data_IF_347698416701
#
_entry.id   IF_347698416701
#
_cell.length_a   1.000
_cell.length_b   1.000
_cell.length_c   1.000
_cell.angle_alpha   90.00
_cell.angle_beta   90.00
_cell.angle_gamma   90.00
#
_symmetry.space_group_name_H-M   'P 1'
#
loop_
_entity.id
_entity.type
_entity.pdbx_description
1 polymer ?
#
# COMPACT_ATOMS: atom_id res chain seq x y z
N UNK A 1 5.95 30.95 10.75
CA UNK A 1 5.93 29.57 11.37
C UNK A 1 4.61 29.39 10.69
N UNK A 2 4.18 27.96 10.21
CA UNK A 2 3.25 26.77 9.94
C UNK A 2 2.96 26.11 10.77
N UNK A 3 2.41 25.91 11.86
CA UNK A 3 1.43 24.94 12.43
C UNK A 3 0.77 23.94 11.74
N UNK A 4 1.24 22.52 11.49
CA UNK A 4 0.29 21.56 10.45
C UNK A 4 -0.69 21.42 12.06
N UNK A 5 -1.79 21.39 11.82
CA UNK A 5 -3.28 21.21 12.37
C UNK A 5 -3.36 19.44 12.11
N UNK A 6 -2.32 18.29 12.16
CA UNK A 6 -2.05 17.30 11.85
C UNK A 6 -3.09 17.16 13.33
N UNK A 7 -4.51 16.83 13.40
CA UNK A 7 -5.13 16.40 14.43
C UNK A 7 -4.78 14.75 14.26
N UNK A 8 -3.85 13.84 14.73
CA UNK A 8 -3.63 12.65 14.49
C UNK A 8 -3.90 12.12 16.20
N UNK A 9 -5.08 11.41 16.49
CA UNK A 9 -5.29 11.04 17.53
C UNK A 9 -3.93 10.02 17.75
N UNK A 10 -3.09 10.65 18.90
CA UNK A 10 -2.05 9.55 19.31
C UNK A 10 -2.91 8.15 19.80
N UNK A 11 -3.41 7.46 18.98
CA UNK A 11 -3.36 6.14 19.01
C UNK A 11 -2.31 5.34 19.60
N UNK A 12 -2.34 4.85 20.98
CA UNK A 12 -1.50 4.25 21.82
C UNK A 12 -0.76 2.88 21.08
N UNK A 13 0.03 2.58 19.85
CA UNK A 13 0.17 1.32 19.12
C UNK A 13 0.28 0.36 20.40
N UNK A 14 0.17 -0.48 19.83
CA UNK A 14 0.36 -1.80 20.40
C UNK A 14 1.58 -2.78 19.77
N UNK A 15 2.79 -3.13 20.67
CA UNK A 15 3.89 -3.80 19.91
C UNK A 15 3.23 -5.17 19.93
N UNK A 16 2.70 -5.84 20.84
CA UNK A 16 2.52 -7.10 21.06
C UNK A 16 1.82 -7.70 19.91
N UNK A 17 0.82 -6.57 18.81
CA UNK A 17 0.40 -7.43 17.47
C UNK A 17 1.19 -7.69 16.61
N UNK A 18 2.73 -7.60 16.68
CA UNK A 18 3.56 -7.69 15.70
C UNK A 18 4.25 -8.86 15.98
N UNK A 19 4.34 -9.26 17.33
CA UNK A 19 5.20 -10.45 17.97
C UNK A 19 4.53 -11.77 16.92
N UNK A 20 2.85 -11.60 16.53
CA UNK A 20 2.50 -12.73 16.14
C UNK A 20 2.87 -12.93 14.32
N UNK A 21 3.29 -11.71 13.88
CA UNK A 21 4.34 -12.13 12.01
C UNK A 21 3.45 -11.38 11.68
N UNK A 22 3.71 -10.90 10.16
CA UNK A 22 2.86 -11.10 8.84
C UNK A 22 2.80 -11.70 8.69
N UNK A 23 1.82 -12.34 7.75
CA UNK A 23 2.49 -13.46 7.40
C UNK A 23 2.68 -13.41 5.69
N UNK A 24 3.31 -14.47 4.90
CA UNK A 24 4.11 -14.48 3.97
C UNK A 24 2.94 -13.78 2.42
N UNK A 25 1.70 -14.37 2.78
CA UNK A 25 0.60 -14.10 2.03
C UNK A 25 -0.48 -13.96 2.47
N UNK A 26 -1.25 -12.57 1.96
CA UNK A 26 -2.10 -12.15 2.74
C UNK A 26 -2.95 -11.67 1.81
N UNK A 27 -4.07 -12.17 1.74
CA UNK A 27 -5.25 -11.83 1.10
C UNK A 27 -5.99 -10.82 1.71
N UNK A 28 -7.16 -9.83 0.54
CA UNK A 28 -7.49 -8.56 1.40
C UNK A 28 -9.36 -8.84 0.32
N UNK A 29 -9.59 -8.69 1.52
CA UNK A 29 -11.15 -8.67 1.50
C UNK A 29 -12.37 -7.42 2.22
N UNK A 30 -13.39 -7.01 1.67
CA UNK A 30 -14.16 -6.05 1.92
C UNK A 30 -15.28 -6.98 3.27
N UNK A 31 -15.10 -6.26 3.99
CA UNK A 31 -16.37 -7.04 5.73
C UNK A 31 -17.54 -7.27 4.63
N UNK A 32 -18.26 -8.57 4.89
CA UNK A 32 -19.15 -9.45 4.09
C UNK A 32 -20.52 -8.17 4.05
N UNK A 33 -21.64 -8.48 3.34
CA UNK A 33 -22.59 -7.33 3.04
C UNK A 33 -22.43 -5.82 2.99
N UNK A 34 -21.39 -5.69 2.84
CA UNK A 34 -20.83 -4.06 1.88
C UNK A 34 -21.05 -4.04 0.86
N UNK A 35 -22.24 -2.88 0.10
CA UNK A 35 -22.37 -2.55 -1.01
C UNK A 35 -21.04 -1.63 -1.61
N UNK A 36 -20.65 -1.72 -2.05
CA UNK A 36 -19.38 -1.23 -3.25
C UNK A 36 -19.51 0.56 -2.91
N UNK A 37 -20.87 1.37 -3.19
CA UNK A 37 -21.03 2.61 -2.96
C UNK A 37 -21.08 2.99 -1.48
N UNK A 38 -21.20 2.23 -0.24
CA UNK A 38 -20.89 3.32 0.79
C UNK A 38 -19.21 3.63 1.04
N UNK A 39 -18.38 3.89 0.61
CA UNK A 39 -17.14 4.06 -0.11
C UNK A 39 -16.71 5.51 0.63
N UNK A 40 -17.57 6.43 0.99
CA UNK A 40 -17.63 7.89 1.99
C UNK A 40 -18.00 7.62 3.53
N UNK A 41 -18.28 6.82 4.37
CA UNK A 41 -18.76 7.14 5.31
C UNK A 41 -17.48 6.36 6.29
N UNK A 42 -17.12 5.26 5.89
CA UNK A 42 -16.10 4.20 6.87
C UNK A 42 -15.80 2.75 5.60
N UNK A 43 -15.00 2.35 5.79
CA UNK A 43 -14.48 1.43 5.34
C UNK A 43 -13.64 0.59 5.66
N UNK A 44 -14.15 -0.63 5.78
CA UNK A 44 -13.17 -1.87 6.64
C UNK A 44 -12.97 -3.17 5.67
N UNK A 45 -11.49 -3.58 5.61
CA UNK A 45 -10.96 -4.63 4.79
C UNK A 45 -10.38 -5.61 5.74
N UNK A 46 -10.17 -6.67 5.63
CA UNK A 46 -9.67 -7.71 6.20
C UNK A 46 -8.34 -8.30 5.51
N UNK A 47 -7.66 -8.74 6.34
CA UNK A 47 -6.16 -9.43 6.05
C UNK A 47 -6.12 -10.50 6.61
N UNK A 48 -6.40 -11.29 5.75
CA UNK A 48 -6.25 -13.04 5.87
C UNK A 48 -5.19 -13.61 5.74
N UNK A 49 -4.99 -14.75 6.33
CA UNK A 49 -3.79 -15.86 6.11
C UNK A 49 -3.86 -16.76 4.53
N UNK A 50 -3.45 -17.45 4.42
CA UNK A 50 -3.41 -18.28 3.50
C UNK A 50 -4.83 -19.18 3.47
N UNK A 51 -5.08 -19.30 4.84
CA UNK A 51 -6.38 -20.30 5.35
C UNK A 51 -7.24 -19.57 5.38
N UNK A 52 -7.45 -18.27 4.84
CA UNK A 52 -8.97 -17.25 4.89
C UNK A 52 -9.26 -16.67 6.00
N UNK A 53 -8.82 -17.29 7.59
CA UNK A 53 -9.00 -16.37 8.46
C UNK A 53 -8.55 -15.09 8.49
N UNK A 54 -9.47 -14.21 9.18
CA UNK A 54 -9.54 -12.65 9.35
C UNK A 54 -8.05 -12.81 10.44
N UNK A 55 -6.77 -12.04 10.28
CA UNK A 55 -5.99 -12.24 11.18
C UNK A 55 -5.70 -10.34 11.71
N UNK A 56 -5.99 -9.43 10.76
CA UNK A 56 -6.15 -8.38 11.09
C UNK A 56 -6.97 -7.67 10.19
N UNK A 57 -7.68 -6.04 10.70
CA UNK A 57 -8.36 -5.11 10.39
C UNK A 57 -7.97 -3.86 10.22
N UNK A 58 -7.76 -3.56 8.81
CA UNK A 58 -7.91 -2.35 8.17
C UNK A 58 -9.06 -1.55 8.10
N UNK A 59 -8.95 -0.38 9.12
CA UNK A 59 -10.01 0.76 9.39
C UNK A 59 -9.96 1.94 8.28
N UNK A 60 -10.43 2.42 7.68
CA UNK A 60 -10.60 3.64 6.62
C UNK A 60 -11.78 4.74 7.25
N UNK A 61 -11.32 5.16 8.32
CA UNK A 61 -12.07 6.18 9.11
C UNK A 61 -12.99 7.10 8.54
N UNK A 62 -12.65 7.42 7.23
CA UNK A 62 -13.57 8.17 6.58
C UNK A 62 -13.46 8.13 4.98
N UNK A 63 -13.52 6.44 4.93
CA UNK A 63 -13.39 5.77 3.73
C UNK A 63 -12.21 6.51 2.46
N UNK A 64 -11.99 6.21 1.51
CA UNK A 64 -11.42 6.56 0.88
C UNK A 64 -10.31 8.08 0.93
N UNK A 65 -11.13 8.91 1.81
CA UNK A 65 -10.41 9.94 1.79
C UNK A 65 -9.67 10.29 3.41
N UNK A 66 -10.10 9.05 4.16
CA UNK A 66 -9.70 9.43 5.77
C UNK A 66 -8.14 8.64 5.86
N UNK A 67 -7.67 8.45 7.31
CA UNK A 67 -6.35 7.85 7.77
C UNK A 67 -7.34 6.36 7.62
N UNK A 68 -6.25 5.94 7.61
CA UNK A 68 -5.98 4.17 7.34
C UNK A 68 -5.41 3.60 9.06
N UNK A 69 -6.19 3.00 9.47
CA UNK A 69 -5.70 2.45 10.72
C UNK A 69 -5.48 0.79 10.39
N UNK A 70 -4.42 0.03 11.16
CA UNK A 70 -4.55 -1.21 10.99
C UNK A 70 -4.40 -1.87 12.53
N UNK A 71 -5.71 -2.87 12.84
CA UNK A 71 -5.31 -3.50 14.14
C UNK A 71 -5.23 -4.82 14.09
N UNK A 72 -4.59 -4.90 15.22
CA UNK A 72 -3.85 -6.23 15.51
C UNK A 72 -4.71 -7.71 15.95
N UNK A 73 -6.09 -7.67 15.34
CA UNK A 73 -7.11 -8.69 15.23
C UNK A 73 -8.35 -8.32 13.96
N UNK A 74 -9.47 -9.54 13.97
CA UNK A 74 -9.99 -9.35 13.17
C UNK A 74 -11.61 -8.17 13.49
N UNK A 75 -11.17 -7.14 14.92
CA UNK A 75 -12.73 -6.37 14.68
C UNK A 75 -11.22 -4.89 14.95
N UNK A 76 -12.09 -4.03 14.91
CA UNK A 76 -11.85 -2.66 15.17
C UNK A 76 -11.32 -2.28 16.29
N UNK A 77 -12.16 -3.30 17.38
CA UNK A 77 -11.91 -3.25 18.97
C UNK A 77 -10.46 -3.77 19.28
N UNK A 78 -9.81 -4.40 18.51
CA UNK A 78 -8.55 -4.56 18.83
C UNK A 78 -7.24 -3.23 18.38
N UNK A 79 -6.12 -3.78 19.36
CA UNK A 79 -5.60 -2.48 19.78
C UNK A 79 -5.39 -2.06 18.53
N UNK A 80 -4.74 -1.28 18.06
CA UNK A 80 -4.17 -0.35 16.65
C UNK A 80 -3.22 -0.64 16.47
N UNK A 81 -2.70 -1.21 15.43
CA UNK A 81 -0.86 -1.71 14.92
C UNK A 81 0.13 -0.52 14.66
N UNK A 82 -0.91 -0.07 13.21
CA UNK A 82 0.02 0.92 12.68
C UNK A 82 -1.01 1.65 12.25
N UNK A 83 -0.75 3.07 11.58
CA UNK A 83 -1.54 4.18 10.95
C UNK A 83 -0.84 4.33 9.81
N UNK A 84 -1.86 5.34 9.17
CA UNK A 84 -1.36 5.77 7.58
C UNK A 84 -2.58 7.22 7.00
N UNK A 85 -1.63 8.27 6.94
CA UNK A 85 -2.39 9.52 6.98
C UNK A 85 -1.75 10.17 5.61
N UNK A 86 -2.74 10.96 5.31
CA UNK A 86 -1.97 11.83 4.05
C UNK A 86 -1.45 13.05 4.52
N UNK A 87 0.41 13.04 4.29
CA UNK A 87 1.08 13.97 5.18
C UNK A 87 0.44 15.60 4.90
N UNK A 88 -0.07 15.69 3.57
CA UNK A 88 -0.84 16.73 3.12
C UNK A 88 -1.88 17.00 2.58
N UNK A 89 -2.58 17.56 1.99
CA UNK A 89 -3.75 17.81 1.16
C UNK A 89 -3.11 17.86 -0.39
N UNK A 90 -2.32 18.68 -0.61
CA UNK A 90 -1.14 19.07 -1.44
C UNK A 90 -0.26 17.81 -2.25
N UNK A 91 0.33 17.10 -1.52
CA UNK A 91 1.17 16.17 -1.60
C UNK A 91 0.76 14.66 -1.31
N UNK A 92 1.13 13.93 -2.04
CA UNK A 92 0.49 12.35 -2.18
C UNK A 92 1.25 11.63 -1.42
N UNK A 93 2.08 12.58 -0.36
CA UNK A 93 3.27 11.34 0.46
C UNK A 93 2.11 11.46 1.63
N UNK A 94 2.60 10.10 2.15
CA UNK A 94 1.59 9.55 3.47
C UNK A 94 2.80 9.38 4.44
N UNK A 95 2.44 9.33 5.61
CA UNK A 95 2.70 9.29 6.94
C UNK A 95 2.52 7.95 7.15
N UNK A 96 3.25 7.34 7.72
CA UNK A 96 2.76 5.48 8.37
C UNK A 96 3.71 5.60 9.85
N UNK A 97 2.74 5.24 10.46
CA UNK A 97 3.46 5.44 12.21
C UNK A 97 3.27 3.93 12.11
N UNK A 98 4.38 3.26 12.94
CA UNK A 98 4.49 2.02 13.39
C UNK A 98 4.49 2.10 14.86
N UNK A 99 4.58 0.89 15.53
CA UNK A 99 4.88 0.72 16.75
C UNK A 99 6.36 0.81 17.22
N UNK A 100 6.90 0.63 18.34
CA UNK A 100 8.52 1.12 19.15
C UNK A 100 8.53 -0.21 19.33
N UNK A 101 9.81 -0.99 18.56
CA UNK A 101 9.92 -2.05 19.07
C UNK A 101 11.58 -1.60 20.20
N UNK A 102 11.78 -0.43 20.43
CA UNK A 102 12.66 -0.19 21.33
C UNK A 102 12.11 0.39 22.46
N UNK A 103 11.26 0.70 22.87
CA UNK A 103 10.09 1.63 23.93
C UNK A 103 10.33 3.26 23.41
N UNK A 104 10.75 3.81 22.15
CA UNK A 104 11.56 4.88 22.34
C UNK A 104 10.37 5.85 21.60
N UNK A 105 9.20 5.44 21.56
CA UNK A 105 7.56 6.01 21.13
C UNK A 105 8.15 5.21 19.64
N UNK A 106 6.29 5.53 19.04
CA UNK A 106 5.94 5.42 17.94
C UNK A 106 7.09 5.83 16.85
N UNK A 107 7.17 4.71 15.80
CA UNK A 107 8.43 4.78 14.46
C UNK A 107 7.70 5.49 13.46
N UNK A 108 8.02 7.07 13.20
CA UNK A 108 7.07 7.73 11.92
C UNK A 108 8.12 7.56 10.60
N UNK A 109 7.45 6.94 9.36
CA UNK A 109 7.94 6.50 8.17
C UNK A 109 7.12 7.36 7.29
N UNK A 110 7.84 7.92 6.16
CA UNK A 110 7.06 8.80 4.92
C UNK A 110 7.20 7.91 3.82
N UNK A 111 6.15 7.12 3.13
CA UNK A 111 5.68 6.89 1.87
C UNK A 111 5.69 8.54 0.62
N UNK A 112 6.47 8.23 0.00
CA UNK A 112 7.11 9.52 -0.69
C UNK A 112 6.13 9.14 -2.52
N UNK A 113 5.52 10.06 -2.54
CA UNK A 113 5.11 10.14 -4.26
C UNK A 113 6.26 11.24 -5.14
N UNK A 114 7.33 10.69 -5.96
CA UNK A 114 7.87 11.26 -6.49
C UNK A 114 6.65 12.21 -7.48
N UNK A 115 7.17 13.44 -7.78
CA UNK A 115 6.74 14.16 -8.83
C UNK A 115 6.74 14.08 -9.98
N UNK A 116 5.55 14.02 -11.14
CA UNK A 116 6.03 13.68 -12.26
C UNK A 116 6.04 12.18 -13.02
N UNK A 117 6.45 11.13 -11.87
CA UNK A 117 6.52 9.93 -12.12
C UNK A 117 5.46 8.78 -11.53
N UNK A 118 4.23 8.91 -12.94
CA UNK A 118 3.17 8.05 -12.29
C UNK A 118 3.16 6.70 -11.92
N UNK A 119 2.39 6.29 -10.67
CA UNK A 119 2.83 4.72 -10.12
C UNK A 119 3.96 4.10 -9.90
N UNK A 120 4.62 5.49 -9.12
CA UNK A 120 6.16 5.41 -8.46
C UNK A 120 5.68 5.36 -6.85
N UNK A 121 6.35 5.03 -5.56
CA UNK A 121 6.28 5.24 -4.54
C UNK A 121 7.26 4.83 -3.99
N UNK A 122 8.07 5.76 -2.99
CA UNK A 122 9.14 5.00 -2.04
C UNK A 122 9.08 5.40 -0.46
N UNK A 123 9.76 4.49 -0.07
CA UNK A 123 10.34 4.80 1.71
C UNK A 123 11.55 4.35 1.91
N UNK A 124 12.35 4.65 2.81
CA UNK A 124 13.24 4.30 3.90
C UNK A 124 12.91 3.61 5.19
N UNK A 125 13.88 2.46 5.49
CA UNK A 125 13.03 2.03 6.81
C UNK A 125 14.46 1.60 7.47
N UNK A 126 14.65 1.13 8.60
CA UNK A 126 15.51 0.54 9.06
C UNK A 126 15.33 -0.53 8.74
N UNK A 127 16.44 -1.73 8.38
CA UNK A 127 16.18 -3.33 8.20
C UNK A 127 17.25 -3.95 8.97
N UNK A 128 17.54 -5.29 9.11
CA UNK A 128 18.34 -6.25 9.91
C UNK A 128 17.77 -6.13 10.79
N UNK A 129 19.30 -7.14 11.78
CA UNK A 129 19.23 -7.67 13.37
C UNK A 129 20.57 -6.78 13.83
N UNK A 130 20.45 -6.63 15.16
CA UNK A 130 21.76 -6.03 16.03
C UNK A 130 23.31 -5.24 15.05
N UNK A 131 23.88 -5.67 14.90
CA UNK A 131 24.94 -4.83 14.18
C UNK A 131 24.83 -5.19 12.50
N UNK A 132 24.25 -5.99 11.83
CA UNK A 132 23.84 -5.80 10.10
C UNK A 132 22.67 -4.85 10.05
N UNK A 133 22.21 -3.72 11.02
CA UNK A 133 21.16 -2.57 11.00
C UNK A 133 21.30 -1.48 10.23
N UNK A 134 20.79 -1.52 8.87
CA UNK A 134 21.44 -0.03 8.07
C UNK A 134 19.78 -0.07 7.61
N UNK A 135 19.83 1.41 7.23
CA UNK A 135 18.86 1.97 6.33
C UNK A 135 18.86 1.32 5.09
N UNK A 136 17.92 1.35 4.40
CA UNK A 136 17.62 0.96 2.91
C UNK A 136 16.18 1.24 2.62
N UNK A 137 16.00 1.65 0.78
CA UNK A 137 15.26 2.19 -0.11
C UNK A 137 14.43 1.04 -0.72
N UNK A 138 13.35 1.26 -0.75
CA UNK A 138 12.58 0.27 -1.36
C UNK A 138 11.19 1.60 -2.06
N UNK A 139 11.31 0.80 -3.25
CA UNK A 139 10.69 1.64 -4.35
C UNK A 139 9.09 0.17 -4.98
N UNK A 140 7.81 1.25 -4.85
CA UNK A 140 6.76 0.19 -5.17
C UNK A 140 6.59 0.87 -6.56
N UNK A 141 6.94 0.48 -7.38
CA UNK A 141 6.49 0.69 -9.35
C UNK A 141 5.53 -0.32 -9.43
N UNK A 142 4.56 0.56 -10.58
CA UNK A 142 3.81 -0.31 -11.28
C UNK A 142 4.12 -1.15 -12.54
N UNK A 143 3.39 -2.08 -12.32
CA UNK A 143 3.51 -3.45 -13.13
C UNK A 143 2.30 -4.08 -13.93
N UNK A 144 2.46 -4.73 -14.73
CA UNK A 144 1.61 -5.58 -15.63
C UNK A 144 2.29 -7.05 -16.13
N UNK A 145 3.17 -6.95 -15.55
CA UNK A 145 4.42 -8.62 -15.93
C UNK A 145 3.41 -9.63 -15.03
N UNK A 146 3.95 -10.65 -15.20
CA UNK A 146 3.22 -12.40 -14.75
C UNK A 146 3.73 -12.47 -13.34
N UNK A 147 4.81 -11.53 -12.64
CA UNK A 147 5.04 -11.36 -11.26
C UNK A 147 3.53 -10.74 -10.60
N UNK A 148 2.72 -9.94 -11.04
CA UNK A 148 1.64 -9.27 -10.34
C UNK A 148 0.23 -10.20 -10.57
N UNK A 149 0.50 -10.38 -11.95
CA UNK A 149 -0.57 -11.61 -12.76
C UNK A 149 -0.92 -12.76 -11.81
N UNK A 150 0.46 -13.36 -11.34
CA UNK A 150 -0.21 -14.55 -10.90
C UNK A 150 -0.32 -14.44 -9.39
N UNK A 151 -0.24 -13.40 -8.48
CA UNK A 151 -0.91 -13.29 -7.44
C UNK A 151 -2.38 -12.29 -7.33
N UNK A 152 -2.49 -11.50 -8.44
CA UNK A 152 -3.76 -11.26 -8.46
C UNK A 152 -4.53 -11.26 -9.93
N UNK A 153 -5.53 -12.26 -10.03
CA UNK A 153 -6.32 -12.44 -11.19
C UNK A 153 -6.36 -10.50 -12.01
N UNK A 154 -5.98 -10.51 -11.61
CA UNK A 154 -6.46 -8.62 -12.67
C UNK A 154 -5.58 -8.21 -13.67
N UNK A 155 -6.48 -8.09 -14.63
CA UNK A 155 -5.96 -7.52 -15.96
C UNK A 155 -5.66 -6.20 -16.48
N UNK A 156 -5.63 -5.36 -15.34
CA UNK A 156 -5.30 -3.87 -14.79
C UNK A 156 -3.57 -4.21 -14.56
N UNK A 157 -2.74 -4.98 -13.95
CA UNK A 157 -2.20 -4.82 -13.59
C UNK A 157 -1.75 -4.67 -11.73
N UNK A 158 -0.83 -4.40 -11.26
CA UNK A 158 -0.31 -4.25 -9.93
C UNK A 158 0.63 -3.24 -9.98
N UNK A 159 1.78 -3.93 -8.20
CA UNK A 159 2.59 -3.24 -7.84
C UNK A 159 3.39 -4.31 -7.34
N UNK A 160 4.73 -3.84 -7.70
CA UNK A 160 5.75 -4.74 -7.64
C UNK A 160 7.13 -3.77 -6.25
N UNK A 161 7.27 -4.17 -4.96
CA UNK A 161 8.00 -3.56 -4.28
C UNK A 161 9.43 -4.05 -4.71
N UNK A 162 10.51 -3.19 -4.98
CA UNK A 162 11.66 -3.18 -4.79
C UNK A 162 12.83 -2.63 -4.26
N UNK A 163 13.76 -3.55 -3.75
CA UNK A 163 14.94 -3.09 -2.68
C UNK A 163 16.09 -2.45 -3.78
N UNK A 164 16.03 -1.57 -3.14
CA UNK A 164 17.17 -0.35 -4.25
C UNK A 164 18.75 -0.60 -3.68
N UNK A 165 18.25 -1.10 -1.77
CA UNK A 165 19.56 -1.14 -1.64
C UNK A 165 20.20 0.19 -0.40
N UNK A 166 21.44 0.10 -0.05
CA UNK A 166 21.31 1.18 1.25
C UNK A 166 21.07 2.74 0.68
N UNK A 167 20.85 3.39 1.61
CA UNK A 167 20.61 5.15 1.41
C UNK A 167 21.96 5.71 0.61
N UNK A 168 23.29 5.04 1.54
CA UNK A 168 24.82 5.65 1.17
C UNK A 168 25.28 5.60 -0.70
N UNK A 169 24.43 4.79 -1.43
CA UNK A 169 24.96 5.05 -2.56
C UNK A 169 23.75 6.13 -3.32
N UNK A 170 24.57 7.21 -3.73
CA UNK A 170 24.49 8.09 -4.86
C UNK A 170 24.21 7.19 -5.92
N UNK A 171 22.86 6.86 -5.87
CA UNK A 171 22.00 6.20 -6.74
C UNK A 171 21.06 6.72 -7.35
N UNK A 172 21.49 7.77 -8.72
CA UNK A 172 20.87 8.30 -9.36
C UNK A 172 19.21 8.08 -10.32
N UNK A 173 18.32 8.46 -9.91
CA UNK A 173 16.58 8.36 -9.88
C UNK A 173 16.57 7.57 -11.27
N UNK A 174 16.56 6.42 -11.98
CA UNK A 174 16.10 6.00 -12.90
C UNK A 174 14.75 6.23 -13.83
N UNK A 175 14.94 7.47 -13.84
CA UNK A 175 13.40 8.24 -14.85
C UNK A 175 13.31 7.93 -15.72
N UNK A 176 13.35 6.38 -15.94
CA UNK A 176 12.59 5.95 -17.18
C UNK A 176 11.37 5.43 -17.16
N UNK A 177 9.89 6.04 -17.63
CA UNK A 177 8.44 5.05 -17.59
C UNK A 177 8.75 4.51 -18.07
N UNK A 178 9.98 3.67 -18.70
CA UNK A 178 10.17 2.59 -19.67
C UNK A 178 9.59 1.13 -18.85
N UNK A 179 9.48 1.04 -17.34
CA UNK A 179 8.88 -0.07 -16.29
C UNK A 179 7.21 -0.53 -17.42
N UNK A 180 6.68 0.28 -18.00
CA UNK A 180 5.36 -0.41 -18.10
C UNK A 180 5.55 -1.44 -19.56
N UNK A 181 6.76 -1.55 -19.79
CA UNK A 181 7.09 -2.95 -20.95
C UNK A 181 7.54 -3.88 -20.43
N UNK A 182 6.44 -5.35 -20.84
CA UNK A 182 6.43 -6.62 -20.43
C UNK A 182 7.52 -7.45 -20.75
N UNK A 183 8.48 -7.06 -20.26
CA UNK A 183 10.11 -8.11 -20.56
C UNK A 183 11.20 -8.24 -19.68
N UNK A 184 10.52 -8.45 -18.46
CA UNK A 184 11.75 -9.32 -17.50
C UNK A 184 12.06 -10.44 -18.36
N UNK A 185 13.29 -10.08 -19.00
CA UNK A 185 14.17 -11.35 -19.28
C UNK A 185 15.16 -11.64 -18.43
N UNK A 186 15.46 -10.69 -17.33
CA UNK A 186 15.99 -11.34 -15.75
C UNK A 186 15.08 -12.28 -15.06
N UNK A 187 15.95 -13.30 -14.70
CA UNK A 187 15.11 -14.16 -13.80
C UNK A 187 14.12 -14.39 -12.85
N UNK A 188 12.99 -15.21 -12.81
CA UNK A 188 12.32 -14.84 -11.65
C UNK A 188 12.68 -14.38 -10.09
N UNK A 189 12.06 -13.38 -9.89
CA UNK A 189 12.10 -12.15 -8.56
C UNK A 189 13.00 -11.02 -9.38
N UNK A 190 13.29 -10.65 -10.03
CA UNK A 190 14.18 -9.19 -10.46
C UNK A 190 13.33 -8.68 -11.13
N UNK A 191 13.40 -7.44 -11.08
CA UNK A 191 12.98 -5.98 -11.90
C UNK A 191 14.03 -5.96 -13.33
N UNK A 192 13.54 -5.05 -14.09
CA UNK A 192 13.67 -4.75 -15.82
C UNK A 192 15.43 -4.75 -15.25
N UNK A 193 15.56 -3.81 -14.18
CA UNK A 193 16.97 -3.42 -14.08
C UNK A 193 17.70 -4.01 -13.16
N UNK A 194 17.41 -5.15 -13.01
CA UNK A 194 18.38 -5.65 -11.93
C UNK A 194 18.07 -6.18 -10.49
N UNK A 195 17.38 -5.35 -9.87
CA UNK A 195 16.84 -5.12 -8.40
C UNK A 195 16.24 -6.10 -8.18
N UNK A 196 16.12 -6.64 -6.98
CA UNK A 196 15.61 -7.45 -6.31
C UNK A 196 13.54 -7.42 -6.15
N UNK A 197 13.03 -7.90 -6.63
CA UNK A 197 11.48 -7.64 -5.92
C UNK A 197 11.26 -8.22 -4.50
N UNK A 198 10.83 -7.64 -3.73
CA UNK A 198 10.63 -8.38 -2.35
C UNK A 198 9.35 -7.92 -2.12
N UNK A 199 8.26 -7.87 -2.42
CA UNK A 199 6.80 -7.91 -2.33
C UNK A 199 6.31 -7.65 -3.96
N UNK A 200 5.30 -8.05 -3.80
CA UNK A 200 3.79 -8.03 -5.00
C UNK A 200 2.52 -7.82 -4.28
N UNK A 201 1.60 -7.04 -5.20
CA UNK A 201 0.43 -6.73 -4.94
C UNK A 201 -0.66 -7.05 -6.25
N UNK A 202 -1.53 -7.80 -5.82
CA UNK A 202 -2.30 -7.94 -7.81
C UNK A 202 -3.63 -7.36 -7.16
N UNK A 203 -4.69 -6.83 -7.95
CA UNK A 203 -5.36 -6.61 -8.13
C UNK A 203 -7.03 -7.80 -7.65
N UNK A 204 -7.69 -8.29 -6.95
CA UNK A 204 -8.38 -9.10 -7.80
C UNK A 204 -9.40 -8.53 -8.67
N UNK A 205 -10.09 -9.34 -9.75
CA UNK A 205 -11.22 -9.44 -10.41
C UNK A 205 -12.24 -9.44 -9.81
N UNK A 206 -12.86 -8.25 -9.47
CA UNK A 206 -14.31 -7.82 -9.22
C UNK A 206 -15.62 -8.97 -9.80
N UNK A 207 -15.47 -9.77 -10.79
CA UNK A 207 -16.10 -11.01 -11.47
C UNK A 207 -16.33 -12.13 -10.82
N UNK A 208 -14.91 -12.95 -9.73
CA UNK A 208 -14.86 -13.73 -9.39
C UNK A 208 -14.86 -13.91 -7.73
N UNK A 209 -14.51 -12.77 -7.54
CA UNK A 209 -15.19 -12.99 -5.93
C UNK A 209 -15.68 -11.61 -5.50
N UNK A 210 -16.89 -11.51 -5.26
CA UNK A 210 -17.80 -10.11 -4.49
C UNK A 210 -17.18 -9.68 -3.80
N UNK A 211 -16.61 -9.77 -3.00
CA UNK A 211 -15.43 -9.18 -1.46
C UNK A 211 -13.89 -9.10 -2.17
N UNK A 212 -13.56 -9.45 -2.80
CA UNK A 212 -12.35 -9.66 -3.09
C UNK A 212 -11.60 -8.16 -3.48
N UNK A 213 -10.68 -7.77 -2.32
CA UNK A 213 -10.20 -6.43 -3.11
C UNK A 213 -8.51 -6.81 -3.86
N UNK A 214 -7.55 -7.76 -3.42
CA UNK A 214 -6.58 -8.39 -3.75
C UNK A 214 -6.02 -8.93 -2.99
N UNK A 215 -4.47 -9.60 -3.58
CA UNK A 215 -3.72 -10.09 -2.86
C UNK A 215 -2.20 -9.43 -2.56
N UNK A 216 -1.72 -9.58 -1.47
CA UNK A 216 -0.30 -9.28 -1.37
C UNK A 216 0.63 -10.20 -0.99
N UNK A 217 1.43 -9.93 -1.37
CA UNK A 217 3.29 -11.05 -1.16
C UNK A 217 4.04 -11.16 -1.23
N UNK A 218 4.90 -11.14 -0.26
CA UNK A 218 6.08 -11.04 -0.01
C UNK A 218 7.22 -11.90 -0.94
N UNK A 219 8.48 -11.36 -1.58
CA UNK A 219 9.08 -12.26 -2.09
C UNK A 219 10.91 -11.88 -1.64
N UNK A 220 11.34 -13.00 -2.22
CA UNK A 220 12.82 -12.44 -2.12
C UNK A 220 13.01 -12.66 -0.45
N UNK A 221 14.28 -11.54 -0.14
CA UNK A 221 14.67 -11.25 1.08
C UNK A 221 13.26 -10.65 2.22
N UNK A 222 12.25 -10.10 1.02
CA UNK A 222 11.14 -9.66 1.91
C UNK A 222 10.10 -11.20 2.36
N UNK A 223 10.36 -12.19 1.64
CA UNK A 223 9.97 -13.30 2.39
C UNK A 223 10.50 -14.53 3.53
N UNK A 224 11.92 -14.03 3.46
CA UNK A 224 12.88 -14.58 4.32
C UNK A 224 12.76 -14.36 6.11
N UNK A 225 12.49 -12.68 6.13
CA UNK A 225 12.44 -12.15 7.14
C UNK A 225 13.56 -11.29 7.74
N UNK A 226 14.78 -11.68 6.73
CA UNK A 226 15.74 -10.80 7.22
C UNK A 226 15.40 -9.01 7.05
N UNK A 227 14.88 -8.46 6.53
CA UNK A 227 14.17 -7.55 6.66
C UNK A 227 13.74 -6.36 7.93
N UNK A 228 13.13 -7.40 8.70
CA UNK A 228 12.35 -7.31 9.74
C UNK A 228 11.38 -7.19 9.72
N UNK A 229 10.41 -7.13 10.96
CA UNK A 229 8.84 -7.31 11.01
C UNK A 229 8.33 -5.31 10.92
N UNK A 230 9.60 -4.53 11.46
CA UNK A 230 8.76 -3.25 11.41
C UNK A 230 8.43 -3.07 9.41
N UNK A 231 9.55 -3.45 8.68
CA UNK A 231 9.92 -3.30 7.16
C UNK A 231 8.18 -4.11 6.69
N UNK A 232 7.93 -5.37 6.99
CA UNK A 232 7.08 -6.09 6.82
C UNK A 232 5.50 -5.40 7.11
N UNK A 233 5.44 -4.73 8.39
CA UNK A 233 4.78 -3.79 8.61
C UNK A 233 4.20 -2.59 7.68
N UNK A 234 5.38 -1.68 7.12
CA UNK A 234 5.58 -0.94 6.35
C UNK A 234 5.51 -0.79 4.92
N UNK A 235 5.50 -2.21 4.28
CA UNK A 235 5.56 -2.85 3.23
C UNK A 235 3.76 -3.01 3.14
N UNK A 236 3.18 -3.38 4.16
CA UNK A 236 1.54 -3.56 3.73
C UNK A 236 0.72 -2.77 3.59
N UNK A 237 1.53 -1.84 4.76
CA UNK A 237 0.95 0.14 5.33
C UNK A 237 0.98 0.66 3.89
N UNK A 238 2.26 0.76 3.28
CA UNK A 238 2.44 1.62 2.04
C UNK A 238 1.82 0.77 1.17
N UNK A 239 1.66 -0.44 0.56
CA UNK A 239 0.75 -1.18 -0.49
C UNK A 239 -0.52 -0.67 -0.09
N UNK A 240 -1.39 -0.54 1.13
CA UNK A 240 -2.80 -0.37 1.31
C UNK A 240 -2.86 0.92 0.67
N UNK A 241 -1.97 2.29 1.44
CA UNK A 241 -2.14 3.47 0.64
C UNK A 241 -2.05 4.00 -1.03
N UNK A 242 -0.98 3.05 -1.29
CA UNK A 242 -1.21 3.30 -2.50
C UNK A 242 -2.51 2.77 -2.96
N UNK A 243 -3.10 1.29 -2.59
CA UNK A 243 -4.53 0.96 -3.29
C UNK A 243 -5.64 2.17 -2.98
N UNK A 244 -5.17 2.70 -1.50
CA UNK A 244 -6.52 3.71 -0.86
C UNK A 244 -6.50 4.64 -1.77
N UNK A 245 -5.46 5.55 -2.63
CA UNK A 245 -4.96 6.28 -3.81
C UNK A 245 -5.54 6.22 -4.92
N UNK A 246 -5.42 4.62 -5.52
CA UNK A 246 -5.72 4.71 -6.53
C UNK A 246 -7.46 4.44 -6.50
N UNK A 247 -7.55 3.95 -5.67
CA UNK A 247 -9.27 4.06 -5.95
C UNK A 247 -9.98 5.52 -5.62
N UNK A 248 -9.03 6.11 -4.82
CA UNK A 248 -9.86 7.55 -5.14
C UNK A 248 -9.00 8.74 -6.23
N UNK A 249 -8.38 8.10 -6.86
CA UNK A 249 -8.00 8.96 -8.21
C UNK A 249 -8.96 8.18 -9.27
N UNK A 250 -9.30 6.48 -9.29
CA UNK A 250 -10.76 6.71 -9.95
C UNK A 250 -11.94 6.80 -9.92
N UNK A 251 -12.36 7.30 -8.61
CA UNK A 251 -13.58 7.66 -8.41
C UNK A 251 -13.85 8.91 -8.76
N UNK A 252 -12.61 10.12 -8.13
CA UNK A 252 -12.28 11.07 -8.75
C UNK A 252 -12.54 11.32 -10.86
N UNK A 253 -11.85 10.42 -10.97
CA UNK A 253 -11.98 10.22 -12.85
C UNK A 253 -13.92 10.02 -13.05
N UNK A 254 -14.51 8.90 -12.70
CA UNK A 254 -15.52 8.77 -12.89
C UNK A 254 -16.39 9.43 -12.56
N UNK A 255 -16.34 10.74 -11.50
CA UNK A 255 -17.05 11.93 -11.40
C UNK A 255 -16.64 12.73 -12.29
N UNK A 256 -15.83 13.12 -12.84
CA UNK A 256 -15.32 14.00 -13.91
C UNK A 256 -15.53 13.40 -15.83
N UNK A 257 -16.08 11.97 -15.72
CA UNK A 257 -16.29 11.81 -16.58
C UNK A 257 -18.23 11.78 -17.05
N UNK A 258 -18.56 11.58 -15.78
CA UNK A 258 -20.04 11.62 -15.61
C UNK A 258 -20.41 13.57 -15.75
N UNK A 259 -19.67 13.73 -15.18
CA UNK A 259 -20.32 15.40 -15.34
C UNK A 259 -19.63 16.01 -16.91
N UNK A 260 -18.53 15.36 -17.56
CA UNK A 260 -18.41 15.95 -18.74
C UNK A 260 -19.94 15.67 -19.92
N UNK A 261 -20.30 13.64 -19.69
CA UNK A 261 -21.33 13.36 -19.92
C UNK A 261 -22.69 14.11 -19.99
N UNK A 262 -22.50 14.60 -18.73
CA UNK A 262 -24.03 15.32 -18.57
C UNK A 262 -24.26 16.45 -19.33
N UNK A 263 -23.03 17.23 -19.37
CA UNK A 263 -22.51 18.40 -19.74
C UNK A 263 -22.79 18.40 -21.67
N UNK A 264 -22.66 17.13 -21.90
CA UNK A 264 -22.68 17.02 -23.73
C UNK A 264 -23.90 16.57 -23.93
N UNK A 265 -24.92 16.05 -23.47
CA UNK A 265 -26.21 16.01 -23.30
C UNK A 265 -27.17 17.22 -22.90
N UNK A 266 -26.74 17.83 -22.32
CA UNK A 266 -27.27 18.91 -22.19
C UNK A 266 -26.98 20.35 -23.60
N UNK A 267 -26.14 20.05 -23.73
CA UNK A 267 -25.67 20.89 -25.44
C UNK A 267 -26.38 20.20 -26.53
N UNK A 268 -26.42 18.87 -26.53
CA UNK A 268 -27.28 18.20 -27.65
C UNK A 268 -28.40 18.73 -27.77
N UNK A 269 -29.03 19.00 -26.25
CA UNK A 269 -30.75 18.90 -26.40
C UNK A 269 -31.40 20.27 -26.30
N UNK A 270 -30.28 21.24 -27.03
CA UNK A 270 -30.25 22.90 -26.79
C UNK A 270 -29.93 23.28 -28.07
N UNK A 271 -29.83 22.17 -29.29
CA UNK A 271 -29.42 22.54 -30.49
C UNK A 271 -30.66 22.33 -31.26
#
# INVERSE_FOLDING_TARGET
MGHSNSTLQSHQLSAGGIEKGIPPVIRVSYESGWKKYACFLGMKLFLSGPDGEPMYTLNFVKGLYGDIILHSGSSIDSPPLATSGRQSRLRDDYLITLPSLSGNGPQEEILRRPKGLKGRFWFAIQVGHGPDQRVERFEWRRSRGAEVKSVGQSRWGGYKLVRLGSTNTKEEYSSSEEDLHDGSTNGEGYASDGKEVVAVWGSTNCLKSLSGVGEFQFRGSGATGELGQLWALMAVMSCMSIWQKVQRDNANANVTASSSSAASASAAANA
#
